data_IF_446378021913
#
_entry.id   IF_446378021913
#
_cell.length_a   1.000
_cell.length_b   1.000
_cell.length_c   1.000
_cell.angle_alpha   90.00
_cell.angle_beta   90.00
_cell.angle_gamma   90.00
#
_symmetry.space_group_name_H-M   'P 1'
#
loop_
_entity.id
_entity.type
_entity.pdbx_description
1 polymer ?
#
# COMPACT_ATOMS: atom_id res chain seq x y z
N UNK A 1 -39.64 10.42 -29.65
CA UNK A 1 -38.77 10.66 -30.12
C UNK A 1 -37.64 10.39 -29.25
N UNK A 2 -36.86 9.17 -29.06
CA UNK A 2 -35.96 9.03 -28.10
C UNK A 2 -34.61 9.10 -28.76
N UNK A 3 -34.06 10.33 -27.85
CA UNK A 3 -32.59 10.81 -27.62
C UNK A 3 -31.65 9.82 -27.13
N UNK A 4 -30.95 9.11 -28.08
CA UNK A 4 -29.66 8.29 -27.83
C UNK A 4 -28.64 8.56 -27.73
N UNK A 5 -28.29 9.27 -26.69
CA UNK A 5 -26.74 9.62 -26.58
C UNK A 5 -25.71 8.35 -25.57
N UNK A 6 -25.48 7.94 -26.91
CA UNK A 6 -24.41 6.95 -27.05
C UNK A 6 -22.97 7.75 -26.79
N UNK A 7 -22.84 8.30 -25.54
CA UNK A 7 -21.78 8.61 -25.20
C UNK A 7 -20.49 7.99 -25.53
N UNK A 8 -19.86 7.36 -26.46
CA UNK A 8 -18.38 6.69 -27.09
C UNK A 8 -17.36 7.95 -26.35
N UNK A 9 -17.57 7.29 -24.93
CA UNK A 9 -15.96 7.54 -24.59
C UNK A 9 -15.03 6.93 -24.26
N UNK A 10 -14.43 7.17 -25.87
CA UNK A 10 -12.90 7.13 -26.27
C UNK A 10 -12.50 7.65 -25.19
N UNK A 11 -11.90 6.59 -24.62
CA UNK A 11 -10.60 6.84 -23.41
C UNK A 11 -9.62 7.35 -24.36
N UNK A 12 -9.60 9.00 -24.93
CA UNK A 12 -8.40 9.18 -25.07
C UNK A 12 -7.09 8.41 -23.66
N UNK A 13 -6.19 7.38 -24.34
CA UNK A 13 -4.74 7.07 -23.61
C UNK A 13 -4.19 8.29 -23.78
N UNK A 14 -3.99 8.33 -21.91
CA UNK A 14 -3.10 9.24 -21.34
C UNK A 14 -1.76 8.59 -22.05
N UNK A 15 -0.65 9.23 -22.87
CA UNK A 15 0.49 9.09 -23.28
C UNK A 15 1.22 8.57 -21.77
N UNK A 16 0.78 9.58 -20.57
CA UNK A 16 1.95 8.94 -19.80
C UNK A 16 1.10 8.01 -18.63
N UNK A 17 0.30 7.49 -18.69
CA UNK A 17 -0.94 7.03 -18.02
C UNK A 17 -0.35 5.14 -18.66
N UNK A 18 1.06 4.87 -18.68
CA UNK A 18 1.50 3.49 -19.51
C UNK A 18 1.47 2.24 -19.01
N UNK A 19 1.82 1.32 -19.49
CA UNK A 19 2.19 -0.16 -19.21
C UNK A 19 2.49 0.07 -17.88
N UNK A 20 4.13 0.96 -17.69
CA UNK A 20 4.74 1.09 -16.60
C UNK A 20 3.97 1.36 -15.74
N UNK A 21 3.02 3.34 -15.42
CA UNK A 21 2.88 2.99 -14.76
C UNK A 21 1.47 2.04 -13.89
N UNK A 22 0.63 1.73 -14.64
CA UNK A 22 -0.66 0.89 -14.56
C UNK A 22 0.41 -0.56 -13.58
N UNK A 23 1.64 -0.90 -13.88
CA UNK A 23 2.23 -1.74 -12.92
C UNK A 23 2.79 -1.36 -11.59
N UNK A 24 3.09 -0.03 -11.61
CA UNK A 24 3.53 0.50 -10.28
C UNK A 24 2.41 1.27 -9.41
N UNK A 25 1.44 1.38 -10.25
CA UNK A 25 0.09 2.03 -8.97
C UNK A 25 -0.73 0.16 -9.06
N UNK A 26 -0.35 -0.57 -9.54
CA UNK A 26 -1.22 -2.05 -8.58
C UNK A 26 -0.15 -2.49 -7.88
N UNK A 27 1.17 -2.55 -8.19
CA UNK A 27 2.24 -3.37 -7.06
C UNK A 27 1.97 -2.41 -6.16
N UNK A 28 1.89 -1.08 -6.04
CA UNK A 28 1.85 -0.33 -4.60
C UNK A 28 0.64 -0.83 -4.00
N UNK A 29 -0.58 -0.44 -4.58
CA UNK A 29 -1.85 -0.91 -4.04
C UNK A 29 -1.57 -2.39 -3.35
N UNK A 30 -1.60 -3.57 -3.98
CA UNK A 30 -1.30 -4.87 -3.78
C UNK A 30 -0.55 -5.15 -3.11
N UNK A 31 0.43 -4.75 -2.16
CA UNK A 31 1.84 -4.49 -1.28
C UNK A 31 1.35 -3.92 -0.04
N UNK A 32 0.51 -2.79 -0.41
CA UNK A 32 -0.06 -2.43 0.67
C UNK A 32 -1.51 -3.07 1.60
N UNK A 33 -2.34 -3.81 0.30
CA UNK A 33 -3.11 -4.53 0.82
C UNK A 33 -2.84 -5.71 1.63
N UNK A 34 -1.57 -6.54 0.80
CA UNK A 34 -0.93 -7.59 1.61
C UNK A 34 -0.28 -7.35 3.29
N UNK A 35 0.17 -6.05 3.31
CA UNK A 35 0.75 -5.46 4.68
C UNK A 35 -0.05 -5.28 5.64
N UNK A 36 -1.23 -4.94 5.25
CA UNK A 36 -2.37 -4.31 5.80
C UNK A 36 -3.41 -5.69 6.63
N UNK A 37 -3.02 -6.84 5.75
CA UNK A 37 -3.51 -8.30 5.94
C UNK A 37 -2.92 -9.04 7.22
N UNK A 38 -1.74 -8.98 6.57
CA UNK A 38 -0.49 -9.46 7.31
C UNK A 38 -0.33 -8.76 8.99
N UNK A 39 -0.58 -7.22 9.00
CA UNK A 39 -0.84 -6.58 10.08
C UNK A 39 -1.39 -6.92 11.32
N UNK A 40 -2.89 -7.08 10.42
CA UNK A 40 -3.95 -7.55 11.16
C UNK A 40 -4.09 -9.21 11.61
N UNK A 41 -3.66 -10.23 10.54
CA UNK A 41 -3.27 -11.41 11.16
C UNK A 41 -2.31 -11.35 12.30
N UNK A 42 -1.38 -10.71 12.53
CA UNK A 42 -0.16 -10.83 13.33
C UNK A 42 -0.92 -10.16 14.82
N UNK A 43 -1.92 -8.92 14.46
CA UNK A 43 -2.77 -8.55 15.50
C UNK A 43 -3.69 -9.50 16.37
N UNK A 44 -4.32 -10.26 15.66
CA UNK A 44 -5.11 -11.20 15.98
C UNK A 44 -4.21 -12.57 16.84
N UNK A 45 -3.31 -12.68 16.34
CA UNK A 45 -2.87 -14.13 16.75
C UNK A 45 -1.57 -14.17 17.39
N UNK A 46 -0.86 -13.06 17.75
CA UNK A 46 0.17 -12.77 18.72
C UNK A 46 -0.22 -13.34 20.18
N UNK A 47 0.68 -14.27 20.58
CA UNK A 47 0.85 -14.67 22.20
C UNK A 47 2.22 -14.71 22.85
N UNK A 48 2.17 -14.94 23.85
CA UNK A 48 3.15 -15.21 24.89
C UNK A 48 3.93 -13.85 25.79
N UNK A 49 5.21 -13.56 25.88
CA UNK A 49 5.99 -13.10 25.99
C UNK A 49 5.41 -11.56 25.11
N UNK A 50 5.24 -10.38 25.28
CA UNK A 50 5.27 -9.04 24.63
C UNK A 50 4.24 -9.26 23.92
N UNK A 51 2.95 -9.80 24.07
CA UNK A 51 1.87 -10.11 23.85
C UNK A 51 1.29 -8.34 23.88
N UNK A 52 0.87 -7.71 24.51
CA UNK A 52 0.42 -6.44 24.97
C UNK A 52 0.93 -5.62 23.96
N UNK A 53 2.26 -5.46 24.41
CA UNK A 53 3.01 -4.25 23.12
C UNK A 53 3.02 -4.56 21.93
N UNK A 54 3.38 -5.88 21.73
CA UNK A 54 3.16 -6.18 19.85
C UNK A 54 1.61 -6.06 19.58
N UNK A 55 0.87 -6.57 19.87
CA UNK A 55 -0.71 -6.32 20.14
C UNK A 55 -1.19 -4.93 19.36
N UNK A 56 -0.65 -4.41 20.35
CA UNK A 56 -0.69 -2.68 19.82
C UNK A 56 0.31 -2.18 19.12
N UNK A 57 1.30 -2.16 18.81
CA UNK A 57 1.91 -2.05 17.37
C UNK A 57 1.27 -2.35 16.25
N UNK A 58 1.13 -3.87 16.35
CA UNK A 58 -0.02 -4.38 14.76
C UNK A 58 -0.90 -4.09 14.91
N UNK A 59 -2.32 -3.65 16.11
CA UNK A 59 -3.19 -2.52 15.80
C UNK A 59 -2.80 -1.78 14.91
N UNK A 60 -1.86 -0.58 15.90
CA UNK A 60 -1.85 0.53 14.97
C UNK A 60 -1.30 0.59 13.97
N UNK A 61 -0.65 -0.35 13.30
CA UNK A 61 -0.16 -0.38 11.32
C UNK A 61 -0.51 -0.87 10.64
N UNK A 62 -1.50 -1.72 11.17
CA UNK A 62 -2.82 -2.12 10.07
C UNK A 62 -3.74 -0.73 10.18
N UNK A 63 -4.10 -0.11 10.98
CA UNK A 63 -4.91 1.49 11.04
C UNK A 63 -3.96 2.61 10.29
N UNK A 64 -2.67 2.61 10.54
CA UNK A 64 -2.07 3.10 9.14
C UNK A 64 -2.12 3.00 8.01
N UNK A 65 -2.26 2.12 7.47
CA UNK A 65 -1.65 1.32 6.44
C UNK A 65 -3.07 1.28 5.74
N UNK A 66 -4.25 0.79 6.49
CA UNK A 66 -5.84 1.40 6.24
C UNK A 66 -5.82 2.28 5.57
N UNK A 67 -5.75 3.61 5.93
CA UNK A 67 -5.75 5.09 5.89
C UNK A 67 -5.12 5.67 4.54
N UNK A 68 -3.67 4.41 4.84
CA UNK A 68 -3.38 4.87 3.26
C UNK A 68 -3.74 3.87 1.89
N UNK A 69 -3.92 3.18 2.53
CA UNK A 69 -4.99 2.63 0.96
C UNK A 69 -6.03 3.52 0.59
N UNK A 70 -6.93 3.79 1.30
CA UNK A 70 -8.10 4.41 1.17
C UNK A 70 -7.38 5.81 0.37
N UNK A 71 -6.72 6.21 0.80
CA UNK A 71 -5.93 7.41 0.19
C UNK A 71 -5.11 7.78 -0.90
N UNK A 72 -4.48 6.50 -1.37
CA UNK A 72 -4.06 5.97 -2.79
C UNK A 72 -4.92 5.24 -3.81
N UNK A 73 -5.95 4.77 -3.16
CA UNK A 73 -6.78 4.28 -4.36
C UNK A 73 -7.92 5.23 -4.65
N UNK A 74 -8.84 6.22 -3.82
CA UNK A 74 -8.94 7.24 -3.72
C UNK A 74 -8.33 8.51 -5.21
N UNK A 75 -6.67 8.30 -4.68
CA UNK A 75 -5.93 9.52 -5.82
C UNK A 75 -5.97 8.97 -7.08
N UNK A 76 -5.83 7.86 -7.46
CA UNK A 76 -5.46 6.91 -8.33
C UNK A 76 -7.05 6.96 -9.12
N UNK A 77 -8.08 6.96 -8.50
CA UNK A 77 -9.20 6.93 -9.11
C UNK A 77 -9.22 8.46 -9.57
N UNK A 78 -9.32 9.45 -8.58
CA UNK A 78 -9.37 10.66 -8.98
C UNK A 78 -8.94 11.64 -10.60
N UNK A 79 -7.32 10.53 -10.67
CA UNK A 79 -6.78 10.83 -11.84
C UNK A 79 -7.64 9.94 -12.89
N UNK A 80 -8.21 9.24 -12.91
CA UNK A 80 -8.89 8.66 -13.77
C UNK A 80 -8.69 7.28 -14.04
N UNK A 81 -7.40 6.79 -13.28
CA UNK A 81 -6.88 5.22 -13.22
C UNK A 81 -7.73 4.21 -12.36
N UNK A 82 -8.09 2.90 -12.44
CA UNK A 82 -9.17 2.05 -11.68
C UNK A 82 -8.03 1.50 -11.69
N UNK A 83 -7.64 1.02 -10.29
CA UNK A 83 -6.78 -0.31 -9.83
C UNK A 83 -7.19 -1.52 -9.95
N UNK A 84 -6.13 -2.45 -10.40
CA UNK A 84 -7.04 -3.63 -10.48
C UNK A 84 -7.41 -4.87 -9.17
N UNK A 85 -8.70 -4.50 -9.08
CA UNK A 85 -9.15 -5.12 -7.54
C UNK A 85 -8.74 -6.65 -7.37
N UNK A 86 -8.64 -7.27 -8.34
CA UNK A 86 -8.49 -8.94 -8.49
C UNK A 86 -7.08 -9.26 -7.64
N UNK A 87 -6.18 -8.32 -7.68
CA UNK A 87 -4.87 -8.02 -6.83
C UNK A 87 -5.33 -8.14 -5.26
N UNK A 88 -6.42 -7.82 -4.58
CA UNK A 88 -7.09 -7.97 -3.61
C UNK A 88 -7.48 -9.43 -3.31
N UNK A 89 -6.08 -10.47 -2.93
CA UNK A 89 -6.59 -11.78 -2.44
C UNK A 89 -5.95 -12.23 -1.65
N UNK A 90 -5.07 -10.73 -0.97
CA UNK A 90 -4.13 -11.02 0.18
C UNK A 90 -2.84 -11.85 0.09
N UNK A 91 -2.25 -12.20 0.81
CA UNK A 91 -0.76 -12.60 0.63
C UNK A 91 -0.68 -14.43 0.61
N UNK A 92 -1.47 -14.95 0.87
CA UNK A 92 -1.73 -16.28 0.63
C UNK A 92 -0.79 -16.90 2.00
N UNK A 93 -0.53 -16.30 2.91
CA UNK A 93 0.03 -17.05 3.92
C UNK A 93 -0.93 -17.93 4.60
N UNK A 94 -0.43 -18.35 5.51
CA UNK A 94 -0.46 -19.40 6.89
C UNK A 94 0.34 -18.61 7.90
N UNK A 95 -0.31 -18.74 8.88
CA UNK A 95 -0.03 -18.26 10.33
C UNK A 95 0.76 -19.28 10.80
N UNK A 96 2.14 -19.79 11.07
CA UNK A 96 2.82 -20.71 11.38
C UNK A 96 3.22 -20.51 13.02
N UNK A 97 3.74 -18.93 12.98
CA UNK A 97 3.95 -18.67 14.37
C UNK A 97 3.37 -17.66 15.29
N UNK A 98 3.26 -18.08 16.44
CA UNK A 98 2.40 -16.84 17.01
C UNK A 98 3.00 -15.81 18.16
N UNK A 99 4.39 -16.21 18.42
CA UNK A 99 5.34 -15.08 19.49
C UNK A 99 5.35 -13.74 18.65
N UNK A 100 5.72 -12.50 19.72
CA UNK A 100 6.00 -11.65 18.44
C UNK A 100 7.14 -11.09 17.80
N UNK A 101 8.31 -11.67 18.39
CA UNK A 101 9.68 -11.77 17.88
C UNK A 101 9.13 -12.25 15.90
N UNK A 102 8.67 -13.48 16.28
CA UNK A 102 8.34 -13.95 14.87
C UNK A 102 7.97 -13.09 13.66
N UNK A 103 6.34 -12.65 14.05
CA UNK A 103 5.25 -11.94 13.77
C UNK A 103 6.16 -10.45 13.40
N UNK A 104 6.96 -9.92 14.48
CA UNK A 104 7.77 -8.42 14.33
C UNK A 104 8.66 -8.93 12.63
N UNK A 105 9.53 -9.74 12.50
CA UNK A 105 10.02 -10.07 11.68
C UNK A 105 9.12 -10.32 10.13
N UNK A 106 8.44 -10.81 10.12
CA UNK A 106 7.38 -11.16 8.95
C UNK A 106 6.75 -9.57 9.01
N UNK A 107 6.18 -8.73 9.58
CA UNK A 107 5.58 -7.42 9.30
C UNK A 107 6.78 -6.93 8.62
N UNK A 108 7.97 -6.63 9.05
CA UNK A 108 9.21 -5.94 8.40
C UNK A 108 9.32 -6.65 7.01
N UNK A 109 9.38 -7.84 7.21
CA UNK A 109 9.22 -7.90 5.28
C UNK A 109 8.59 -7.52 4.43
N UNK A 110 6.79 -7.52 4.87
CA UNK A 110 5.83 -7.01 4.19
C UNK A 110 6.49 -5.15 3.97
N UNK A 111 6.57 -4.43 5.19
CA UNK A 111 6.69 -3.38 5.10
C UNK A 111 8.13 -2.74 3.84
N UNK A 112 9.33 -3.40 4.51
CA UNK A 112 10.21 -3.28 3.54
C UNK A 112 10.11 -3.41 2.03
N UNK A 113 9.41 -4.41 1.47
CA UNK A 113 8.70 -4.55 0.27
C UNK A 113 7.78 -3.57 -0.16
N UNK A 114 6.75 -3.21 0.28
CA UNK A 114 5.84 -2.09 0.59
C UNK A 114 7.02 -0.58 0.43
N UNK A 115 7.61 -0.45 1.09
CA UNK A 115 8.47 0.81 1.39
C UNK A 115 9.14 0.75 -0.73
N UNK A 116 9.81 -0.35 -0.76
CA UNK A 116 10.01 -0.19 -1.95
C UNK A 116 9.52 0.02 -3.40
N UNK A 117 8.63 -0.61 -3.08
CA UNK A 117 7.26 -0.87 -4.22
C UNK A 117 6.53 1.21 -4.60
N UNK A 118 6.81 1.46 -2.99
CA UNK A 118 6.05 3.39 -3.52
C UNK A 118 7.46 3.69 -3.58
N UNK A 119 8.98 3.25 -3.46
CA UNK A 119 9.90 4.40 -3.62
C UNK A 119 10.18 4.44 -5.35
N UNK A 120 10.19 3.43 -5.70
CA UNK A 120 10.37 3.23 -7.59
C UNK A 120 8.97 4.00 -7.83
N UNK A 121 7.96 3.72 -7.62
CA UNK A 121 6.11 4.65 -7.92
C UNK A 121 6.62 6.10 -7.61
N UNK A 122 6.95 6.22 -6.70
CA UNK A 122 7.47 7.71 -6.58
C UNK A 122 8.27 8.40 -7.37
N UNK A 123 9.57 8.29 -7.71
CA UNK A 123 10.83 8.32 -8.71
C UNK A 123 9.83 8.63 -9.62
N UNK A 124 8.96 7.33 -10.50
CA UNK A 124 8.28 7.78 -12.00
C UNK A 124 7.50 8.63 -11.80
N UNK A 125 6.60 9.03 -10.67
CA UNK A 125 5.87 10.31 -10.31
C UNK A 125 6.90 11.70 -10.66
N UNK A 126 7.73 11.71 -9.82
CA UNK A 126 8.91 12.71 -10.14
C UNK A 126 9.45 13.26 -11.21
N UNK A 127 9.94 11.83 -12.27
CA UNK A 127 10.12 11.86 -13.62
C UNK A 127 9.35 12.30 -14.47
N UNK A 128 8.02 12.34 -14.20
CA UNK A 128 6.71 12.78 -15.38
C UNK A 128 5.83 13.94 -14.31
N UNK A 129 6.66 14.16 -13.87
CA UNK A 129 6.23 15.67 -12.93
C UNK A 129 5.44 16.36 -13.42
N UNK A 130 5.55 16.82 -15.46
CA UNK A 130 5.27 17.83 -15.76
C UNK A 130 3.45 17.00 -16.40
N UNK A 131 3.56 16.09 -15.96
CA UNK A 131 1.43 15.96 -15.81
C UNK A 131 1.09 16.55 -14.22
N UNK A 132 0.43 17.32 -13.92
CA UNK A 132 -0.23 17.78 -12.70
C UNK A 132 -0.26 16.69 -11.85
N UNK A 133 -1.29 15.41 -12.37
CA UNK A 133 -1.97 14.35 -11.76
C UNK A 133 -0.97 13.89 -11.10
N UNK A 134 0.35 13.09 -11.75
CA UNK A 134 1.39 12.72 -11.23
C UNK A 134 2.48 13.41 -9.87
N UNK A 135 2.28 14.97 -10.14
CA UNK A 135 2.67 15.37 -8.99
C UNK A 135 1.66 15.37 -7.60
N UNK A 136 0.44 15.16 -8.09
CA UNK A 136 -0.55 14.76 -6.70
C UNK A 136 0.03 13.25 -6.15
N UNK A 137 -0.23 12.14 -7.09
CA UNK A 137 0.58 11.31 -6.67
C UNK A 137 1.84 10.66 -6.27
N UNK A 138 2.40 11.66 -6.42
CA UNK A 138 3.92 11.76 -6.02
C UNK A 138 3.77 12.29 -4.33
N UNK A 139 3.44 13.32 -4.28
CA UNK A 139 2.77 14.04 -3.04
C UNK A 139 2.39 13.36 -2.25
N UNK A 140 1.35 12.08 -2.78
CA UNK A 140 1.09 11.11 -1.93
C UNK A 140 1.91 9.92 -1.71
N UNK A 141 2.44 9.25 -2.33
CA UNK A 141 3.74 8.34 -2.50
C UNK A 141 4.77 8.80 -1.03
N UNK A 142 5.21 9.91 -1.23
CA UNK A 142 5.95 10.81 -0.75
C UNK A 142 5.85 10.57 0.96
N UNK A 143 4.41 10.84 0.99
CA UNK A 143 3.48 10.80 2.61
C UNK A 143 3.44 9.21 2.95
N UNK A 144 2.82 8.58 2.49
CA UNK A 144 3.16 7.33 2.34
C UNK A 144 4.78 6.52 3.14
N UNK A 145 5.42 6.71 1.99
CA UNK A 145 7.13 6.89 2.35
C UNK A 145 7.45 7.09 4.18
N UNK A 146 6.96 8.39 4.46
CA UNK A 146 7.17 8.99 5.76
C UNK A 146 6.58 7.81 7.09
N UNK A 147 5.15 7.55 6.42
CA UNK A 147 4.28 6.88 7.47
C UNK A 147 4.83 5.09 7.56
N UNK A 148 5.40 4.60 6.57
CA UNK A 148 5.75 3.41 6.42
C UNK A 148 7.33 3.14 7.42
N UNK A 149 7.78 4.63 7.06
CA UNK A 149 9.23 4.50 7.89
C UNK A 149 9.06 4.60 9.53
N UNK A 150 8.21 5.00 9.82
CA UNK A 150 7.79 5.60 10.70
C UNK A 150 7.64 3.82 11.64
N UNK A 151 6.35 3.27 10.81
CA UNK A 151 6.29 1.67 11.53
C UNK A 151 7.52 0.90 11.48
N UNK A 152 8.10 0.79 10.04
CA UNK A 152 9.52 0.43 9.85
C UNK A 152 10.39 0.64 11.64
N UNK A 153 10.73 1.97 11.73
CA UNK A 153 11.45 2.26 12.80
C UNK A 153 10.78 1.60 14.47
N UNK A 154 9.27 1.09 14.40
CA UNK A 154 9.24 0.66 15.73
C UNK A 154 8.92 -0.84 15.63
N UNK A 155 9.11 -1.64 14.61
CA UNK A 155 9.01 -2.66 14.56
C UNK A 155 11.09 -3.01 14.44
N UNK A 156 11.54 -2.50 14.04
CA UNK A 156 12.95 -2.76 14.37
C UNK A 156 13.28 -2.46 15.83
N UNK A 157 12.67 -1.60 16.27
CA UNK A 157 13.30 -1.09 17.88
C UNK A 157 12.64 -2.37 18.70
N UNK A 158 11.52 -3.14 18.32
CA UNK A 158 10.36 -3.71 19.05
C UNK A 158 11.61 -4.97 18.85
N UNK A 159 12.24 -5.68 17.53
CA UNK A 159 12.95 -6.58 17.25
C UNK A 159 14.53 -6.34 18.63
N UNK A 160 14.91 -5.23 18.48
CA UNK A 160 16.64 -4.94 19.20
C UNK A 160 17.73 -4.54 18.37
N UNK A 161 16.93 -3.88 16.70
CA UNK A 161 17.57 -3.59 15.71
C UNK A 161 18.37 -1.92 15.82
#
# INVERSE_FOLDING_TARGET
MTLNIATDHKQVRNPIMNEEFTVYSNKSVKYLNDATIVARLSHWNVRGPNFYEAHLLFERIYNDLGELMDGLVETLRACGFDPDFSLFTGPGISMEFFDAQSLVELNLDYLMALNSAVGIFYKFCEENSQDPRLVGIGSHMQAMAESILSDLYLLQAFAGH
#
